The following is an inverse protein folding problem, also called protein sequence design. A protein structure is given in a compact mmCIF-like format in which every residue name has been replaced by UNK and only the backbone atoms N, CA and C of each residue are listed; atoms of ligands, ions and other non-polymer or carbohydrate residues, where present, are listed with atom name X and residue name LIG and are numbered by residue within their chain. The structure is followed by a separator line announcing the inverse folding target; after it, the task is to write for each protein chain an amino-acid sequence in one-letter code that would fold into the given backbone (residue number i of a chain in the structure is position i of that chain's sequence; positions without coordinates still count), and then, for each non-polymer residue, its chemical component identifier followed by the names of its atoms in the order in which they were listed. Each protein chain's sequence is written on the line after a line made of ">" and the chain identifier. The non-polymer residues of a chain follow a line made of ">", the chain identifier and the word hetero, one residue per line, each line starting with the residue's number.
data_IF_760746677765
#
_entry.id   IF_760746677765
#
_cell.length_a   1.000
_cell.length_b   1.000
_cell.length_c   1.000
_cell.angle_alpha   90.00
_cell.angle_beta   90.00
_cell.angle_gamma   90.00
#
_symmetry.space_group_name_H-M   'P 1'
#
loop_
_entity.id
_entity.type
_entity.pdbx_description
1 polymer ?
#
# COMPACT_ATOMS: atom_id res chain seq x y z
N UNK A 1 -5.65 -16.75 -7.51
CA UNK A 1 -4.64 -15.84 -7.85
C UNK A 1 -5.16 -15.22 -6.86
N UNK A 2 -3.69 -14.42 -6.05
CA UNK A 2 -4.32 -14.00 -4.91
C UNK A 2 -4.61 -12.30 -4.62
N UNK A 3 -4.19 -11.99 -6.24
CA UNK A 3 -3.86 -10.30 -6.21
C UNK A 3 -5.47 -10.08 -6.77
N UNK A 4 -6.38 -8.94 -6.22
CA UNK A 4 -6.89 -8.02 -6.11
C UNK A 4 -6.79 -7.01 -7.47
N UNK A 5 -7.86 -6.82 -8.29
CA UNK A 5 -7.40 -5.38 -9.26
C UNK A 5 -8.79 -4.45 -8.87
N UNK A 6 -8.63 -3.65 -8.69
CA UNK A 6 -9.93 -2.49 -8.16
C UNK A 6 -9.98 -1.31 -9.18
N UNK A 7 -10.89 -1.29 -10.04
CA UNK A 7 -10.41 -0.01 -11.11
C UNK A 7 -11.49 0.96 -10.87
N UNK A 8 -11.09 2.13 -11.08
CA UNK A 8 -11.60 3.41 -10.39
C UNK A 8 -11.66 4.65 -12.01
N UNK A 9 -12.49 5.68 -12.19
CA UNK A 9 -12.50 6.06 -13.16
C UNK A 9 -11.89 7.61 -13.13
N UNK A 10 -10.91 7.42 -11.99
CA UNK A 10 -9.39 8.34 -12.43
C UNK A 10 -8.60 8.40 -10.85
N UNK A 11 -7.64 9.15 -11.33
CA UNK A 11 -6.89 8.91 -10.26
C UNK A 11 -7.20 9.38 -8.92
N UNK A 12 -8.25 10.53 -8.74
CA UNK A 12 -8.89 10.99 -7.60
C UNK A 12 -9.44 9.63 -6.96
N UNK A 13 -10.44 9.64 -7.48
CA UNK A 13 -11.63 8.57 -6.99
C UNK A 13 -10.33 7.24 -6.33
N UNK A 14 -9.00 7.18 -7.17
CA UNK A 14 -8.31 5.73 -6.85
C UNK A 14 -7.74 6.87 -5.04
N UNK A 15 -7.42 7.61 -5.31
CA UNK A 15 -6.25 8.21 -3.90
C UNK A 15 -8.38 8.17 -2.69
N UNK A 16 -9.12 8.79 -2.91
CA UNK A 16 -10.23 8.76 -1.76
C UNK A 16 -10.67 7.46 -1.60
N UNK A 17 -10.87 6.24 -2.72
CA UNK A 17 -10.85 4.75 -1.83
C UNK A 17 -9.47 4.53 -0.90
N UNK A 18 -8.82 4.37 -1.45
CA UNK A 18 -7.19 3.90 -0.74
C UNK A 18 -7.36 4.90 0.52
N UNK A 19 -7.67 5.84 0.52
CA UNK A 19 -7.49 6.83 2.32
C UNK A 19 -8.53 6.07 2.78
N UNK A 20 -9.45 5.50 2.78
CA UNK A 20 -10.85 5.56 3.04
C UNK A 20 -10.54 3.86 3.82
N UNK A 21 -9.66 3.04 2.56
CA UNK A 21 -9.41 1.81 3.42
C UNK A 21 -8.62 1.80 4.52
N UNK A 22 -7.73 2.61 4.31
CA UNK A 22 -6.32 2.62 5.09
C UNK A 22 -7.00 3.16 6.86
N UNK A 23 -7.54 4.31 6.33
CA UNK A 23 -8.54 5.15 7.91
C UNK A 23 -9.17 3.51 8.63
N UNK A 24 -9.90 3.19 7.62
CA UNK A 24 -11.07 1.60 8.12
C UNK A 24 -9.93 0.68 8.80
N UNK A 25 -8.79 0.26 8.18
CA UNK A 25 -7.91 -0.63 8.82
C UNK A 25 -7.43 -0.48 9.83
N UNK A 26 -7.07 1.12 10.53
CA UNK A 26 -6.59 1.34 11.73
C UNK A 26 -7.69 1.92 12.37
N UNK A 27 -9.12 1.77 12.43
CA UNK A 27 -10.21 1.67 12.78
C UNK A 27 -10.29 0.30 13.48
N UNK A 28 -10.20 -0.44 12.78
CA UNK A 28 -10.61 -1.60 12.16
C UNK A 28 -9.53 -2.90 13.64
N UNK A 29 -8.39 -2.37 13.88
CA UNK A 29 -7.27 -2.75 13.85
C UNK A 29 -6.35 -1.67 14.78
N UNK A 30 -6.72 -1.29 15.97
CA UNK A 30 -5.62 -0.12 16.76
C UNK A 30 -4.14 -0.94 17.06
N UNK A 31 -4.12 -1.92 16.75
CA UNK A 31 -2.44 -2.14 16.97
C UNK A 31 -1.86 -2.41 15.22
N UNK A 32 -2.05 -1.71 14.80
CA UNK A 32 -1.86 -1.80 12.99
C UNK A 32 -0.47 -1.49 13.27
N UNK A 33 0.27 -2.28 12.76
CA UNK A 33 1.97 -1.64 11.88
C UNK A 33 1.66 -1.24 10.48
N UNK A 34 1.47 -0.44 9.92
CA UNK A 34 1.74 -0.02 8.24
C UNK A 34 2.84 0.63 7.74
N UNK A 35 3.40 0.22 6.94
CA UNK A 35 4.58 0.74 6.11
C UNK A 35 3.74 1.38 5.12
N UNK A 36 4.58 3.07 4.65
CA UNK A 36 3.69 3.63 3.66
C UNK A 36 5.10 4.19 2.50
N UNK A 37 5.19 4.12 1.59
CA UNK A 37 6.19 4.27 0.14
C UNK A 37 5.25 4.58 -0.68
N UNK A 38 4.83 5.73 -1.35
CA UNK A 38 3.77 6.65 -1.67
C UNK A 38 5.00 7.07 -2.93
N UNK A 39 4.53 7.41 -4.19
CA UNK A 39 5.82 7.92 -5.32
C UNK A 39 5.21 9.35 -5.25
N UNK A 40 5.42 10.37 -5.73
CA UNK A 40 5.01 11.47 -6.18
C UNK A 40 3.20 11.52 -6.50
N UNK A 41 3.26 10.67 -7.82
CA UNK A 41 2.13 10.41 -8.52
C UNK A 41 0.84 10.15 -7.63
N UNK A 42 1.36 9.92 -6.14
CA UNK A 42 0.69 8.87 -5.55
C UNK A 42 0.33 9.81 -3.96
N UNK A 43 0.97 10.90 -3.78
CA UNK A 43 0.79 12.03 -2.92
C UNK A 43 -0.70 11.97 -2.58
N UNK A 44 -1.39 12.13 -3.27
CA UNK A 44 -3.22 12.71 -3.54
C UNK A 44 -3.26 11.86 -1.99
N UNK A 45 -3.26 10.29 -2.12
CA UNK A 45 -3.49 9.39 -1.19
C UNK A 45 -3.10 9.33 0.16
N UNK A 46 -1.98 10.48 0.64
CA UNK A 46 -2.57 10.99 1.79
C UNK A 46 -3.02 12.19 2.05
N UNK A 47 -2.66 13.08 1.31
CA UNK A 47 -4.21 14.30 1.45
C UNK A 47 -5.48 13.89 1.80
N UNK A 48 -6.14 12.95 0.70
CA UNK A 48 -7.57 12.26 1.13
C UNK A 48 -7.46 11.65 2.64
N UNK A 49 -6.06 10.67 2.53
CA UNK A 49 -5.83 9.98 4.08
C UNK A 49 -6.55 11.37 5.26
N UNK A 50 -5.37 12.16 4.84
CA UNK A 50 -5.58 13.34 6.29
C UNK A 50 -7.21 13.71 6.35
N UNK A 51 -7.91 14.09 5.41
CA UNK A 51 -9.46 14.72 5.08
C UNK A 51 -10.29 13.52 5.60
N UNK A 52 -10.07 12.31 5.53
CA UNK A 52 -10.53 11.37 6.09
C UNK A 52 -10.60 11.12 7.58
N UNK A 53 -9.64 11.20 8.67
CA UNK A 53 -9.31 10.85 9.62
C UNK A 53 -9.86 12.56 10.16
N UNK A 54 -10.10 13.72 9.42
CA UNK A 54 -10.61 14.72 10.40
C UNK A 54 -11.87 14.66 10.35
N UNK A 55 -12.18 14.01 9.44
CA UNK A 55 -13.94 13.39 9.55
C UNK A 55 -13.80 12.34 10.33
N UNK A 56 -13.31 11.67 10.05
CA UNK A 56 -13.64 10.19 11.13
C UNK A 56 -12.69 9.96 11.63
N UNK A 57 -12.16 10.52 13.42
CA UNK A 57 -11.10 10.18 13.76
C UNK A 57 -10.68 8.45 14.24
N UNK A 58 -9.37 8.57 14.23
CA UNK A 58 -8.81 7.60 14.64
C UNK A 58 -7.92 7.50 15.63
N UNK A 59 -7.70 6.71 16.36
CA UNK A 59 -6.68 6.30 17.65
C UNK A 59 -5.37 5.82 17.47
N UNK A 60 -4.41 6.74 16.86
CA UNK A 60 -3.13 6.35 17.04
C UNK A 60 -2.30 6.32 18.37
N UNK A 61 -2.92 5.81 19.30
CA UNK A 61 -2.34 5.10 20.71
C UNK A 61 -1.37 4.26 20.39
N UNK A 62 -1.67 3.20 19.94
CA UNK A 62 -0.93 2.35 19.32
C UNK A 62 -0.74 1.70 18.29
N UNK A 63 -1.00 2.35 17.39
CA UNK A 63 -0.46 2.60 15.74
C UNK A 63 1.17 2.79 15.78
N UNK A 64 1.79 1.83 14.75
CA UNK A 64 3.24 2.02 13.87
C UNK A 64 3.35 2.34 12.90
N UNK A 65 3.95 3.36 12.67
CA UNK A 65 4.19 3.63 11.30
C UNK A 65 5.77 3.42 10.42
N UNK A 66 6.01 2.43 9.50
CA UNK A 66 7.15 2.41 9.00
C UNK A 66 7.27 3.50 8.09
N UNK A 67 8.03 4.21 8.36
CA UNK A 67 8.10 5.44 7.11
C UNK A 67 9.27 5.76 5.85
N UNK A 68 9.19 5.12 4.53
CA UNK A 68 9.93 4.83 3.83
C UNK A 68 10.36 5.99 3.15
N UNK A 69 9.52 7.34 3.16
CA UNK A 69 9.72 8.22 2.13
C UNK A 69 9.97 9.87 3.45
N UNK A 70 10.31 9.77 4.22
CA UNK A 70 10.71 10.48 5.13
C UNK A 70 9.70 11.80 5.61
N UNK A 71 8.32 11.05 5.68
CA UNK A 71 7.33 11.80 6.29
C UNK A 71 6.94 11.81 7.56
N UNK A 72 7.78 11.53 8.31
CA UNK A 72 7.37 11.92 10.01
C UNK A 72 6.47 13.05 10.31
N UNK A 73 6.81 13.57 9.94
CA UNK A 73 6.01 15.52 10.04
C UNK A 73 4.71 15.24 9.84
N UNK A 74 4.54 14.76 8.85
CA UNK A 74 3.17 14.49 8.10
C UNK A 74 2.48 13.16 9.05
N UNK A 75 2.70 12.43 9.48
CA UNK A 75 2.25 11.49 10.29
C UNK A 75 2.18 11.68 11.77
N UNK A 76 2.94 12.75 12.54
CA UNK A 76 2.93 13.11 13.56
C UNK A 76 1.55 14.19 13.59
N UNK A 77 1.39 14.46 12.46
CA UNK A 77 0.35 16.22 11.97
C UNK A 77 -1.19 15.14 12.36
N UNK A 78 -1.41 13.57 12.00
CA UNK A 78 -2.18 13.18 11.57
C UNK A 78 -2.74 12.55 13.30
N UNK A 79 -1.87 12.86 14.19
CA UNK A 79 -1.57 12.02 15.63
C UNK A 79 -1.14 11.04 16.43
N UNK A 80 -0.26 10.40 14.98
CA UNK A 80 0.78 9.45 15.46
C UNK A 80 1.49 9.71 16.19
N UNK A 81 1.91 9.53 17.66
CA UNK A 81 3.07 9.76 18.54
C UNK A 81 4.24 9.21 17.84
N UNK A 82 4.83 10.57 18.15
CA UNK A 82 6.43 10.43 17.40
C UNK A 82 7.35 9.42 17.53
N UNK A 83 7.35 8.49 18.79
CA UNK A 83 8.09 7.47 19.08
C UNK A 83 7.66 6.25 18.41
N UNK A 84 6.41 6.76 17.27
CA UNK A 84 5.84 4.81 17.00
C UNK A 84 6.10 5.49 14.85
N UNK A 85 6.58 6.80 14.84
CA UNK A 85 7.20 6.55 13.66
C UNK A 85 8.68 6.16 13.12
N UNK A 86 8.92 5.15 12.57
CA UNK A 86 10.21 4.31 12.02
C UNK A 86 10.32 5.46 10.88
N UNK A 87 11.22 5.83 10.77
CA UNK A 87 11.99 5.95 9.43
C UNK A 87 13.01 4.86 8.76
N UNK A 88 12.52 4.19 8.01
CA UNK A 88 13.63 3.17 7.24
C UNK A 88 14.08 3.47 6.18
N UNK A 89 14.04 4.42 5.63
CA UNK A 89 15.24 5.00 4.40
C UNK A 89 16.34 4.95 5.10
N UNK A 90 16.80 5.22 6.13
CA UNK A 90 18.02 5.48 6.89
C UNK A 90 18.34 4.41 8.03
N UNK A 91 17.85 3.54 8.32
CA UNK A 91 18.29 2.74 9.79
C UNK A 91 17.56 1.21 8.84
N UNK A 92 18.71 0.48 8.35
CA UNK A 92 18.51 -0.68 7.78
C UNK A 92 18.05 -1.78 8.46
N UNK A 93 18.00 -1.15 9.93
CA UNK A 93 17.59 -2.10 10.65
C UNK A 93 16.12 -1.93 11.54
N UNK A 94 15.50 -1.04 10.98
CA UNK A 94 14.38 -0.44 11.61
C UNK A 94 13.38 -1.64 12.20
N UNK A 95 13.03 -2.55 11.35
CA UNK A 95 12.57 -3.96 10.95
C UNK A 95 12.43 -4.74 12.28
N UNK A 96 13.91 -4.76 12.84
CA UNK A 96 14.35 -5.45 14.00
C UNK A 96 14.26 -4.54 15.03
N UNK A 97 14.36 -3.03 14.92
CA UNK A 97 13.64 -2.13 16.37
C UNK A 97 12.49 -2.72 16.83
N UNK A 98 11.68 -2.67 15.30
CA UNK A 98 9.95 -3.19 15.59
C UNK A 98 9.53 -4.29 15.57
N UNK A 99 10.23 -5.40 15.99
CA UNK A 99 10.20 -6.67 15.78
C UNK A 99 9.86 -7.13 16.98
N UNK A 100 9.73 -6.42 18.10
CA UNK A 100 9.04 -7.07 19.47
C UNK A 100 7.33 -6.53 19.30
N UNK A 101 7.09 -5.10 18.67
CA UNK A 101 6.27 -4.89 18.46
C UNK A 101 5.32 -6.02 17.39
N UNK A 102 6.18 -6.23 16.52
CA UNK A 102 5.61 -6.72 15.35
C UNK A 102 5.16 -8.52 16.05
N UNK A 103 5.97 -8.77 16.67
CA UNK A 103 5.59 -9.76 17.33
C UNK A 103 4.56 -9.88 18.23
N UNK A 104 4.03 -8.63 18.67
CA UNK A 104 3.17 -8.98 19.62
C UNK A 104 1.57 -10.22 19.59
N UNK A 105 0.70 -10.40 20.32
CA UNK A 105 -0.05 -11.12 20.37
C UNK A 105 -1.70 -10.99 19.49
N UNK A 106 -1.49 -9.49 18.93
CA UNK A 106 -2.57 -9.26 18.30
C UNK A 106 -2.29 -8.84 16.70
N UNK A 107 -1.11 -8.67 16.49
CA UNK A 107 -0.47 -8.44 15.15
C UNK A 107 0.06 -9.99 14.43
N UNK A 108 0.22 -11.26 15.42
CA UNK A 108 0.61 -12.53 15.36
C UNK A 108 2.26 -12.18 14.27
N UNK A 109 2.98 -11.42 15.20
CA UNK A 109 4.40 -11.72 14.11
C UNK A 109 4.72 -10.92 13.03
N UNK A 110 2.78 -10.20 12.26
CA UNK A 110 3.60 -10.05 11.30
C UNK A 110 3.25 -8.28 10.81
N UNK A 111 3.74 -7.49 9.97
CA UNK A 111 2.85 -6.29 9.38
C UNK A 111 1.73 -6.50 9.15
N UNK A 112 0.91 -5.51 9.60
CA UNK A 112 -0.32 -5.44 9.32
C UNK A 112 -0.98 -5.11 7.46
N UNK A 113 0.09 -4.48 7.42
CA UNK A 113 -0.43 -3.69 6.22
C UNK A 113 0.56 -2.85 5.13
N UNK A 114 0.98 -3.24 3.89
CA UNK A 114 1.97 -1.81 3.41
C UNK A 114 1.47 -1.24 2.49
N UNK A 115 1.06 0.25 2.33
CA UNK A 115 0.56 0.52 1.09
C UNK A 115 1.98 1.29 0.36
N UNK A 116 2.17 0.93 -1.15
CA UNK A 116 3.76 0.69 -2.11
C UNK A 116 2.89 1.44 -3.08
N UNK A 117 3.45 2.11 -4.14
CA UNK A 117 3.60 1.99 -5.52
C UNK A 117 4.61 1.76 -6.35
N UNK A 118 4.74 2.07 -7.60
CA UNK A 118 5.45 1.26 -8.32
C UNK A 118 5.90 2.21 -9.66
N UNK A 119 6.53 2.55 -9.91
CA UNK A 119 7.58 3.62 -10.73
C UNK A 119 7.27 2.76 -12.44
N UNK A 120 7.44 3.81 -12.96
CA UNK A 120 7.04 3.70 -14.75
C UNK A 120 8.25 2.64 -15.45
N UNK A 121 9.00 2.36 -14.72
CA UNK A 121 9.97 0.90 -15.08
C UNK A 121 9.96 -0.24 -14.16
N UNK A 122 8.46 -0.01 -13.21
CA UNK A 122 7.95 -1.20 -13.06
C UNK A 122 8.89 -1.93 -11.83
N UNK A 123 9.74 -0.70 -11.18
CA UNK A 123 10.12 -1.12 -9.58
C UNK A 123 9.65 -0.66 -8.57
N UNK A 124 9.27 -1.95 -7.74
CA UNK A 124 8.97 -1.35 -6.40
C UNK A 124 9.89 -0.50 -5.61
N UNK A 125 9.11 0.75 -5.07
CA UNK A 125 10.32 1.74 -4.08
C UNK A 125 10.46 1.31 -2.87
N UNK A 126 9.67 -0.21 -2.44
CA UNK A 126 10.17 -0.56 -1.35
C UNK A 126 10.68 -2.18 -1.56
N UNK A 127 11.66 -2.63 -1.02
CA UNK A 127 12.13 -3.73 -1.60
C UNK A 127 11.51 -4.72 -0.61
N UNK A 128 11.45 -5.83 -1.82
CA UNK A 128 10.24 -6.95 -1.29
C UNK A 128 11.33 -7.43 0.05
N UNK A 129 12.72 -7.86 0.13
CA UNK A 129 13.49 -8.21 1.17
C UNK A 129 13.13 -6.89 2.83
N UNK A 130 12.58 -5.79 2.52
CA UNK A 130 12.31 -5.21 3.70
C UNK A 130 10.91 -5.15 4.31
N UNK A 131 10.56 -6.53 4.40
CA UNK A 131 9.07 -6.76 4.80
C UNK A 131 7.83 -6.71 4.26
N UNK A 132 8.02 -6.28 2.99
CA UNK A 132 6.84 -6.15 2.38
C UNK A 132 5.98 -7.41 2.00
N UNK A 133 6.46 -8.74 1.58
CA UNK A 133 5.83 -10.50 2.01
C UNK A 133 5.82 -10.44 3.51
N UNK A 134 6.57 -9.90 4.15
CA UNK A 134 5.71 -10.53 5.63
C UNK A 134 4.27 -9.45 6.08
N UNK A 135 3.44 -8.65 5.15
CA UNK A 135 2.04 -7.97 5.73
C UNK A 135 1.28 -9.02 5.42
N UNK A 136 0.08 -8.86 6.14
CA UNK A 136 -0.63 -9.05 6.03
C UNK A 136 -1.36 -8.93 4.61
N UNK A 137 -1.44 -7.36 4.46
CA UNK A 137 -2.03 -7.18 3.25
C UNK A 137 -1.33 -6.04 2.54
N UNK A 138 -1.43 -5.61 1.32
CA UNK A 138 -0.52 -4.95 0.46
C UNK A 138 -1.44 -4.52 -0.23
N UNK A 139 -1.64 -3.05 -0.37
CA UNK A 139 -1.95 -2.17 -1.42
C UNK A 139 -1.26 -1.50 -2.36
N UNK A 140 -1.23 -1.92 -3.55
CA UNK A 140 -0.44 -1.41 -4.30
C UNK A 140 -0.73 -0.67 -5.17
N UNK A 141 -0.92 1.10 -4.94
CA UNK A 141 -1.39 1.87 -5.84
C UNK A 141 -1.37 2.70 -7.11
N UNK A 142 -1.59 2.73 -8.42
CA UNK A 142 -0.65 2.45 -9.56
C UNK A 142 -2.22 3.53 -10.43
N UNK A 143 -1.71 4.97 -10.67
CA UNK A 143 -2.40 5.97 -11.36
C UNK A 143 -1.64 6.00 -12.29
N UNK A 144 -2.38 6.66 -14.07
CA UNK A 144 -1.76 7.53 -14.81
C UNK A 144 -1.34 6.24 -16.30
N UNK A 145 -1.56 7.51 -17.06
CA UNK A 145 -1.20 6.24 -18.61
C UNK A 145 0.20 6.09 -18.98
N UNK A 146 1.43 6.70 -17.70
CA UNK A 146 2.44 5.97 -18.07
C UNK A 146 2.80 4.93 -17.21
N UNK A 147 1.99 4.14 -16.15
CA UNK A 147 2.17 2.81 -15.62
C UNK A 147 1.30 2.08 -16.37
N UNK A 148 0.79 1.98 -17.69
CA UNK A 148 -0.20 0.98 -18.21
C UNK A 148 0.93 0.05 -18.50
N UNK A 149 2.05 0.18 -19.44
CA UNK A 149 2.70 -1.12 -19.47
C UNK A 149 3.18 -2.42 -18.51
N UNK A 150 3.34 -0.99 -17.55
CA UNK A 150 3.88 -2.46 -16.19
C UNK A 150 2.62 -2.73 -15.53
N UNK A 151 1.63 -2.18 -15.53
CA UNK A 151 0.36 -2.76 -15.04
C UNK A 151 -0.06 -4.15 -15.96
N UNK A 152 0.22 -3.62 -17.43
CA UNK A 152 0.02 -4.99 -18.22
C UNK A 152 1.18 -6.11 -18.00
N UNK A 153 2.56 -5.81 -18.11
CA UNK A 153 3.30 -6.69 -17.76
C UNK A 153 3.29 -7.28 -16.27
N UNK A 154 2.54 -6.64 -14.93
CA UNK A 154 2.08 -6.83 -13.84
C UNK A 154 0.87 -8.08 -13.95
N UNK A 155 0.17 -8.16 -14.78
CA UNK A 155 -0.98 -8.58 -14.69
C UNK A 155 -0.52 -10.52 -15.33
N UNK A 156 0.48 -9.77 -16.67
CA UNK A 156 1.54 -11.05 -17.76
C UNK A 156 2.06 -12.11 -16.78
N UNK A 157 2.70 -11.49 -16.12
CA UNK A 157 4.15 -12.56 -15.56
C UNK A 157 3.71 -13.01 -14.54
N UNK A 158 4.25 -14.68 -14.82
CA UNK A 158 3.81 -15.56 -13.58
C UNK A 158 5.21 -15.58 -12.18
N UNK A 159 5.80 -14.29 -11.70
CA UNK A 159 6.81 -14.80 -11.16
C UNK A 159 8.04 -15.47 -11.63
N UNK A 160 9.67 -15.41 -11.00
CA UNK A 160 10.35 -16.46 -11.19
C UNK A 160 11.18 -15.06 -12.69
N UNK A 161 10.29 -14.73 -13.12
CA UNK A 161 10.59 -13.31 -14.00
C UNK A 161 11.80 -12.51 -13.18
N UNK A 162 12.73 -11.71 -14.05
CA UNK A 162 13.74 -10.35 -13.68
C UNK A 162 12.72 -9.41 -13.21
N UNK A 163 11.27 -9.52 -13.22
CA UNK A 163 10.21 -8.54 -13.12
C UNK A 163 10.03 -8.76 -11.50
N UNK A 164 10.45 -7.87 -10.58
CA UNK A 164 10.56 -8.28 -9.16
C UNK A 164 9.13 -7.62 -8.59
N UNK A 165 7.89 -6.95 -8.89
CA UNK A 165 6.67 -6.64 -9.10
C UNK A 165 5.76 -8.78 -9.07
N UNK A 166 6.43 -8.83 -9.79
CA UNK A 166 5.20 -10.24 -10.35
C UNK A 166 5.49 -11.11 -9.16
N UNK A 167 6.92 -10.88 -8.48
CA UNK A 167 6.86 -11.91 -6.87
C UNK A 167 5.52 -11.46 -5.92
N UNK A 168 5.13 -10.48 -6.28
CA UNK A 168 3.43 -9.92 -5.25
C UNK A 168 2.88 -11.11 -5.30
N UNK A 169 2.64 -11.73 -6.66
CA UNK A 169 1.40 -12.83 -7.03
C UNK A 169 1.94 -14.03 -5.89
N UNK A 170 2.79 -14.14 -5.52
CA UNK A 170 2.57 -15.10 -4.63
C UNK A 170 2.50 -14.71 -3.10
N UNK A 171 1.95 -13.36 -2.97
CA UNK A 171 1.74 -12.44 -1.47
C UNK A 171 0.04 -13.15 -1.82
N UNK A 172 -0.20 -13.80 -0.19
CA UNK A 172 -2.08 -14.09 -0.30
C UNK A 172 -2.97 -12.99 0.06
N UNK A 173 -2.74 -12.02 -0.08
CA UNK A 173 -3.80 -10.70 -0.03
C UNK A 173 -2.89 -9.34 -1.11
N UNK A 174 -2.75 -9.02 -1.94
CA UNK A 174 -2.43 -8.01 -2.49
C UNK A 174 -3.85 -7.55 -3.49
N UNK A 175 -3.83 -5.93 -2.93
CA UNK A 175 -5.05 -5.22 -3.41
C UNK A 175 -4.42 -3.87 -4.43
N UNK A 176 -4.45 -4.38 -5.99
CA UNK A 176 -4.15 -3.55 -6.77
C UNK A 176 -4.84 -2.60 -7.36
N UNK A 177 -4.51 -0.91 -6.72
CA UNK A 177 -5.72 -0.25 -6.89
C UNK A 177 -5.03 0.94 -7.80
N UNK A 178 -6.77 0.52 -8.83
CA UNK A 178 -5.82 1.21 -10.16
C UNK A 178 -7.22 2.34 -10.87
N UNK A 179 -6.52 3.69 -11.65
CA UNK A 179 -6.98 4.22 -12.33
C UNK A 179 -7.52 3.53 -14.06
N UNK A 180 -8.48 3.98 -14.62
CA UNK A 180 -8.50 3.74 -15.94
C UNK A 180 -7.35 4.04 -16.55
N UNK A 181 -7.15 5.27 -16.91
CA UNK A 181 -5.66 4.99 -18.00
C UNK A 181 -4.33 4.39 -17.48
N UNK A 182 -4.38 3.79 -15.80
CA UNK A 182 -3.09 2.53 -15.70
C UNK A 182 -3.60 1.44 -16.04
N UNK A 183 -4.77 1.17 -16.09
CA UNK A 183 -5.79 -0.30 -16.39
C UNK A 183 -5.87 -0.07 -17.85
N UNK A 184 -5.44 0.53 -18.97
CA UNK A 184 -5.62 0.50 -19.96
C UNK A 184 -4.90 -0.58 -20.96
N UNK A 185 -4.13 -1.18 -20.45
CA UNK A 185 -3.56 -2.55 -21.26
C UNK A 185 -3.98 -3.75 -20.23
N UNK A 186 -4.71 -3.55 -19.95
CA UNK A 186 -5.43 -5.03 -19.24
C UNK A 186 -6.41 -5.58 -20.36
N UNK A 187 -6.83 -6.45 -20.60
CA UNK A 187 -7.95 -7.48 -21.41
C UNK A 187 -9.15 -6.79 -20.63
N UNK A 188 -9.87 -6.49 -21.80
CA UNK A 188 -11.58 -6.22 -21.26
C UNK A 188 -12.46 -7.17 -20.35
N UNK A 189 -11.83 -8.14 -20.71
CA UNK A 189 -12.62 -9.68 -19.59
C UNK A 189 -12.00 -9.65 -18.36
N UNK A 190 -11.10 -9.16 -18.21
CA UNK A 190 -10.37 -9.13 -17.03
C UNK A 190 -10.83 -8.27 -16.44
N UNK A 191 -10.90 -6.45 -16.81
CA UNK A 191 -11.50 -5.73 -16.21
C UNK A 191 -12.81 -5.74 -15.96
N UNK A 192 -13.89 -6.33 -16.61
CA UNK A 192 -15.09 -6.95 -16.73
C UNK A 192 -15.09 -8.10 -15.24
N UNK A 193 -14.86 -9.04 -15.19
CA UNK A 193 -14.19 -10.13 -13.98
C UNK A 193 -14.58 -9.09 -12.72
N UNK A 194 -12.89 -8.36 -12.69
CA UNK A 194 -12.80 -7.61 -11.65
C UNK A 194 -13.82 -6.56 -11.05
N UNK A 195 -14.58 -5.89 -11.99
CA UNK A 195 -15.42 -4.87 -11.87
C UNK A 195 -16.86 -5.65 -11.33
N UNK A 196 -16.79 -6.98 -11.98
CA UNK A 196 -18.27 -7.34 -11.33
C UNK A 196 -18.30 -7.81 -10.33
N UNK A 197 -17.24 -8.22 -9.62
CA UNK A 197 -16.76 -9.05 -8.52
C UNK A 197 -16.81 -7.89 -7.33
N UNK A 198 -16.41 -6.84 -7.34
CA UNK A 198 -16.11 -5.64 -6.37
C UNK A 198 -17.17 -4.80 -6.57
N UNK A 199 -18.58 -4.31 -7.45
CA UNK A 199 -19.74 -3.84 -7.53
C UNK A 199 -20.68 -3.80 -6.18
#
# INVERSE_FOLDING_TARGET
>A
MAMNFKFFDNSQLVAEYAADIIRKQFNNNPTTIAGFHLDTDQAPVLDELKKNIEKHAVDFSQINILDYDDKKSYFEALGVPAGQVYPIAYEKDAIELIADKIKTKENKGKLTLQVVSIDEQGKLNVSIRQGLMEAREIFLVVTGANKRDVVEKLYQENGKTSFEPADLKAHRMVNVILDKEAAAGLPEDVKAYFTSRFA
#
